data_IF_674530999974
#
_entry.id   IF_674530999974
#
_cell.length_a   1.000
_cell.length_b   1.000
_cell.length_c   1.000
_cell.angle_alpha   90.00
_cell.angle_beta   90.00
_cell.angle_gamma   90.00
#
_symmetry.space_group_name_H-M   'P 1'
#
loop_
_entity.id
_entity.type
_entity.pdbx_description
1 polymer ?
#
# COMPACT_ATOMS: atom_id res chain seq x y z
N UNK A 1 -7.63 16.27 1.72
CA UNK A 1 -6.93 17.60 1.34
C UNK A 1 -5.94 17.72 0.39
N UNK A 2 -5.17 16.58 -0.47
CA UNK A 2 -4.30 17.22 -1.40
C UNK A 2 -5.48 17.24 -3.04
N UNK A 3 -6.39 15.96 -2.83
CA UNK A 3 -7.24 16.11 -4.09
C UNK A 3 -8.39 17.02 -3.44
N UNK A 4 -8.38 17.86 -2.44
CA UNK A 4 -9.29 18.77 -2.39
C UNK A 4 -8.42 20.60 -2.47
N UNK A 5 -7.34 20.12 -3.13
CA UNK A 5 -6.29 21.59 -3.29
C UNK A 5 -5.77 22.33 -2.49
N UNK A 6 -5.58 21.70 -1.40
CA UNK A 6 -4.83 22.31 -0.10
C UNK A 6 -3.36 21.69 -0.08
N UNK A 7 -2.40 23.11 -0.84
CA UNK A 7 -1.01 22.56 -0.88
C UNK A 7 0.04 22.27 0.67
N UNK A 8 0.96 21.56 -0.12
CA UNK A 8 1.88 21.09 1.39
C UNK A 8 2.35 22.90 1.78
N UNK A 9 2.32 23.95 1.38
CA UNK A 9 2.63 25.21 1.67
C UNK A 9 1.42 25.60 3.26
N UNK A 10 0.45 24.79 3.77
CA UNK A 10 -0.64 24.95 4.20
C UNK A 10 -0.09 24.78 5.40
N UNK A 11 0.03 25.61 6.83
CA UNK A 11 0.21 25.27 8.18
C UNK A 11 -0.19 23.52 8.46
N UNK A 12 -1.20 24.05 8.73
CA UNK A 12 -1.80 22.29 8.97
C UNK A 12 -1.23 21.19 7.79
N UNK A 13 -0.84 21.39 6.63
CA UNK A 13 -0.26 20.12 5.88
C UNK A 13 1.06 19.80 6.26
N UNK A 14 1.57 20.84 6.57
CA UNK A 14 3.44 21.11 6.85
C UNK A 14 3.36 20.48 8.23
N UNK A 15 2.44 21.10 9.66
CA UNK A 15 2.52 20.21 10.47
C UNK A 15 2.46 18.40 10.46
N UNK A 16 1.54 18.19 9.97
CA UNK A 16 0.88 17.20 9.68
C UNK A 16 1.70 15.68 8.97
N UNK A 17 3.17 16.57 7.77
CA UNK A 17 4.14 16.25 6.99
C UNK A 17 4.87 16.29 8.53
N UNK A 18 5.13 16.70 9.01
CA UNK A 18 6.40 16.75 10.01
C UNK A 18 5.98 15.59 10.82
N UNK A 19 4.82 15.27 11.24
CA UNK A 19 4.52 14.33 12.02
C UNK A 19 4.36 12.78 11.55
N UNK A 20 4.07 12.98 10.37
CA UNK A 20 4.22 11.40 9.52
C UNK A 20 5.56 10.98 9.30
N UNK A 21 6.73 11.52 9.04
CA UNK A 21 7.99 11.92 8.47
C UNK A 21 8.58 11.66 10.26
N UNK A 22 8.27 12.35 11.06
CA UNK A 22 8.68 11.90 12.73
C UNK A 22 8.36 10.54 12.94
N UNK A 23 7.18 9.68 12.86
CA UNK A 23 6.83 8.67 12.92
C UNK A 23 7.29 7.11 12.03
N UNK A 24 8.19 7.65 10.87
CA UNK A 24 8.62 6.37 10.26
C UNK A 24 9.74 5.64 10.87
N UNK A 25 9.15 4.28 10.82
CA UNK A 25 10.14 3.32 11.53
C UNK A 25 11.51 3.65 11.25
N UNK A 26 12.45 2.65 11.66
CA UNK A 26 13.81 2.86 11.02
C UNK A 26 14.15 2.13 9.67
N UNK A 27 13.14 1.26 9.72
CA UNK A 27 12.91 0.47 8.48
C UNK A 27 12.56 1.34 7.20
N UNK A 28 11.63 1.97 7.21
CA UNK A 28 10.83 2.53 6.67
C UNK A 28 9.54 2.60 6.68
N UNK A 29 9.03 1.56 7.48
CA UNK A 29 7.59 0.97 7.53
C UNK A 29 6.69 2.38 8.65
N UNK A 30 5.20 2.34 8.47
CA UNK A 30 4.72 3.11 8.89
C UNK A 30 3.32 2.15 10.11
N UNK A 31 3.46 2.00 11.56
CA UNK A 31 2.44 1.68 12.42
C UNK A 31 1.06 2.10 11.74
N UNK A 32 0.11 0.57 11.54
CA UNK A 32 -1.72 0.60 11.05
C UNK A 32 -2.17 0.75 12.14
N UNK A 33 -2.46 1.81 12.61
CA UNK A 33 -3.80 1.69 13.77
C UNK A 33 -4.94 0.97 13.42
N UNK A 34 -5.43 1.51 12.67
CA UNK A 34 -6.64 0.59 11.83
C UNK A 34 -6.67 -0.96 11.24
N UNK A 35 -5.72 -1.40 10.50
CA UNK A 35 -5.69 -2.41 9.85
C UNK A 35 -4.23 -3.15 10.04
N UNK A 36 -3.66 -4.10 10.04
CA UNK A 36 -2.72 -5.55 10.20
C UNK A 36 -2.07 -5.01 9.09
N UNK A 37 -0.50 -4.66 9.16
CA UNK A 37 -0.31 -3.46 10.63
C UNK A 37 0.70 -2.79 9.53
N UNK A 38 2.02 -3.03 9.45
CA UNK A 38 2.78 -1.75 9.10
C UNK A 38 2.69 -1.94 7.35
N UNK A 39 2.32 -3.17 6.50
CA UNK A 39 1.68 -3.14 5.02
C UNK A 39 0.70 -1.62 5.05
N UNK A 40 -0.57 -1.86 5.70
CA UNK A 40 -1.22 -1.18 6.35
C UNK A 40 -1.17 0.59 6.36
N UNK A 41 -0.02 0.75 7.52
CA UNK A 41 0.20 2.21 7.53
C UNK A 41 0.86 2.71 6.77
N UNK A 42 1.76 2.19 5.49
CA UNK A 42 2.95 2.43 5.06
C UNK A 42 2.58 2.59 3.46
N UNK A 43 1.58 1.70 3.32
CA UNK A 43 0.34 2.35 1.78
C UNK A 43 -0.17 3.47 1.94
N UNK A 44 -1.06 3.48 3.01
CA UNK A 44 -1.76 4.95 3.71
C UNK A 44 -0.73 6.05 3.31
N UNK A 45 0.32 6.03 4.27
CA UNK A 45 1.05 6.72 4.11
C UNK A 45 2.09 7.57 2.50
N UNK A 46 2.22 6.47 1.71
CA UNK A 46 2.68 6.47 0.42
C UNK A 46 1.30 7.18 -0.32
N UNK A 47 0.15 6.29 -0.33
CA UNK A 47 -0.80 7.35 -1.27
C UNK A 47 -1.32 8.71 -0.67
N UNK A 48 -1.01 9.29 0.51
CA UNK A 48 -1.54 9.98 1.15
C UNK A 48 -0.37 11.37 0.09
N UNK A 49 1.17 11.03 0.35
CA UNK A 49 2.42 11.86 -0.19
C UNK A 49 2.10 12.07 -1.92
N UNK A 50 1.58 10.98 -2.12
CA UNK A 50 1.16 11.48 -4.11
C UNK A 50 -0.07 12.36 -3.89
N UNK A 51 -1.11 11.98 -2.84
CA UNK A 51 -1.85 12.92 -3.08
C UNK A 51 -1.90 14.09 -2.93
N UNK A 52 -1.07 14.15 -2.19
CA UNK A 52 -0.24 15.94 -1.48
C UNK A 52 0.77 16.73 -2.89
N UNK A 53 0.87 15.44 -3.99
CA UNK A 53 1.57 15.97 -5.12
C UNK A 53 3.06 16.09 -4.36
N UNK A 54 3.58 15.18 -3.44
CA UNK A 54 4.86 15.39 -3.10
C UNK A 54 5.86 14.63 -4.14
N UNK A 55 7.02 15.43 -4.25
CA UNK A 55 8.57 14.25 -4.81
C UNK A 55 8.03 12.88 -4.36
N UNK A 56 7.91 11.99 -5.15
CA UNK A 56 8.00 10.56 -4.71
C UNK A 56 9.58 10.36 -5.01
N UNK A 57 10.74 10.75 -5.10
CA UNK A 57 12.11 10.67 -5.24
C UNK A 57 12.36 10.92 -4.15
N UNK A 58 11.77 11.37 -2.60
CA UNK A 58 12.60 11.85 -1.57
C UNK A 58 13.39 10.54 -0.97
N UNK A 59 14.06 10.58 -0.36
CA UNK A 59 14.88 9.42 0.34
C UNK A 59 14.05 8.50 1.17
N UNK A 60 13.18 8.97 1.97
CA UNK A 60 12.66 8.56 3.02
C UNK A 60 11.26 7.97 2.63
N UNK A 61 11.10 8.76 1.66
CA UNK A 61 9.62 7.64 0.22
C UNK A 61 10.28 6.45 0.12
N UNK A 62 11.18 6.81 -0.84
CA UNK A 62 11.81 5.36 -1.32
C UNK A 62 12.11 4.52 -0.87
N UNK A 63 12.78 4.50 0.82
CA UNK A 63 12.37 3.71 1.80
C UNK A 63 11.53 2.92 2.25
N UNK A 64 10.56 3.57 1.96
CA UNK A 64 9.37 3.05 2.16
C UNK A 64 8.36 1.90 1.51
N UNK A 65 8.60 2.63 0.08
CA UNK A 65 9.07 1.45 -1.34
C UNK A 65 9.73 0.43 -0.96
N UNK A 66 11.18 0.83 -0.59
CA UNK A 66 11.92 -0.47 -1.10
C UNK A 66 11.13 -1.42 0.44
N UNK A 67 10.88 -0.98 1.55
CA UNK A 67 10.51 -1.70 2.71
C UNK A 67 9.35 -2.74 2.19
N UNK A 68 8.70 -1.91 1.23
CA UNK A 68 7.27 -2.46 0.76
C UNK A 68 8.32 -3.89 0.18
N UNK A 69 8.27 -3.61 -1.28
CA UNK A 69 9.38 -4.97 -2.09
C UNK A 69 10.27 -5.88 -0.86
N UNK A 70 10.31 -5.36 -0.12
CA UNK A 70 11.57 -6.36 0.57
C UNK A 70 10.46 -7.31 1.64
N UNK A 71 9.76 -7.06 1.99
CA UNK A 71 8.29 -7.88 2.55
C UNK A 71 7.55 -8.26 1.69
N UNK A 72 7.61 -8.72 0.27
CA UNK A 72 7.18 -9.27 -0.69
C UNK A 72 7.09 -10.49 -0.42
N UNK A 73 6.12 -11.73 -0.87
CA UNK A 73 6.29 -13.00 -0.42
C UNK A 73 6.84 -13.87 -1.83
N UNK A 74 6.95 -15.05 -1.90
CA UNK A 74 7.56 -15.70 -3.02
C UNK A 74 6.50 -16.01 -4.01
N UNK A 75 5.29 -16.25 -3.39
CA UNK A 75 3.89 -16.14 -4.31
C UNK A 75 3.51 -14.75 -5.13
N UNK A 76 4.27 -13.42 -4.82
CA UNK A 76 3.97 -12.24 -5.42
C UNK A 76 3.13 -11.51 -4.71
N UNK A 77 1.98 -12.08 -3.68
CA UNK A 77 1.45 -11.87 -2.63
C UNK A 77 1.97 -11.20 -1.30
N UNK A 78 1.43 -10.15 -0.50
CA UNK A 78 1.63 -9.58 0.92
C UNK A 78 1.20 -10.05 1.76
N UNK A 79 1.58 -9.91 2.85
CA UNK A 79 0.59 -10.79 4.27
C UNK A 79 1.19 -10.63 5.41
N UNK A 80 0.82 -10.23 6.94
CA UNK A 80 0.72 -9.89 7.83
C UNK A 80 0.01 -10.42 8.68
N UNK A 81 0.11 -10.60 10.04
CA UNK A 81 -0.48 -11.48 10.90
C UNK A 81 -0.42 -10.59 11.91
N UNK A 82 -2.25 -10.31 12.77
CA UNK A 82 -2.24 -9.01 13.87
C UNK A 82 -1.22 -10.08 15.52
N UNK A 83 -0.08 -11.00 15.05
CA UNK A 83 0.73 -10.87 16.43
C UNK A 83 1.77 -9.89 15.82
N UNK A 84 1.46 -9.03 15.00
CA UNK A 84 3.12 -7.80 14.22
C UNK A 84 2.93 -7.06 15.40
N UNK A 85 1.78 -6.83 15.85
CA UNK A 85 1.19 -5.70 17.11
C UNK A 85 1.78 -5.73 18.46
N UNK A 86 1.91 -7.04 18.25
CA UNK A 86 2.80 -7.63 20.18
C UNK A 86 4.47 -7.52 19.29
N UNK A 87 5.00 -7.94 18.48
CA UNK A 87 6.45 -7.60 18.42
C UNK A 87 6.75 -7.52 16.79
N UNK A 88 7.26 -6.55 16.65
CA UNK A 88 7.84 -6.02 15.20
C UNK A 88 8.90 -6.85 14.56
N UNK A 89 9.21 -7.66 14.88
CA UNK A 89 9.95 -8.42 14.57
C UNK A 89 8.92 -9.71 13.29
N UNK A 90 7.49 -9.15 13.28
CA UNK A 90 6.50 -10.05 12.24
C UNK A 90 6.39 -9.21 11.49
N UNK A 91 6.88 -7.84 11.16
CA UNK A 91 6.47 -7.31 10.46
C UNK A 91 6.28 -7.84 8.81
N UNK A 92 5.44 -7.54 8.04
CA UNK A 92 5.04 -8.16 7.02
C UNK A 92 5.78 -9.64 6.81
N UNK A 93 4.84 -9.66 7.88
CA UNK A 93 4.74 -12.03 8.27
C UNK A 93 3.74 -11.84 7.91
N UNK A 94 2.83 -13.52 7.52
CA UNK A 94 1.96 -14.15 7.20
C UNK A 94 1.77 -14.29 6.33
N UNK A 95 0.50 -15.32 5.61
CA UNK A 95 0.00 -15.72 4.60
C UNK A 95 -0.47 -14.46 3.35
N UNK A 96 -0.09 -14.29 2.28
CA UNK A 96 -0.55 -13.32 1.53
C UNK A 96 -2.11 -13.59 1.62
N UNK A 97 -2.64 -12.17 1.62
CA UNK A 97 -4.15 -11.25 1.46
C UNK A 97 -4.22 -10.94 0.71
N UNK A 98 -5.75 -11.07 -0.19
CA UNK A 98 -6.55 -10.30 -1.42
C UNK A 98 -6.12 -8.55 -1.08
N UNK A 99 -6.30 -8.46 0.12
CA UNK A 99 -6.64 -7.12 0.74
C UNK A 99 -5.26 -6.40 1.03
N UNK A 100 -4.55 -7.06 1.97
CA UNK A 100 -3.19 -6.75 2.19
C UNK A 100 -1.92 -6.61 0.88
N UNK A 101 -2.22 -7.35 -0.06
CA UNK A 101 -1.59 -7.10 -1.55
C UNK A 101 -1.69 -6.28 -2.24
N UNK A 102 -3.35 -5.79 -1.94
CA UNK A 102 -3.94 -4.76 -2.77
C UNK A 102 -3.17 -3.40 -2.03
N UNK A 103 -2.91 -3.40 -0.71
CA UNK A 103 -2.61 -2.38 0.22
C UNK A 103 -1.12 -1.98 -0.49
N UNK A 104 -0.27 -2.86 -0.51
CA UNK A 104 1.46 -2.90 -0.84
C UNK A 104 1.24 -2.49 -2.03
N UNK A 105 0.19 -3.19 -3.35
CA UNK A 105 0.57 -2.88 -4.50
C UNK A 105 -0.24 -1.43 -4.68
N UNK A 106 -1.15 -0.98 -4.22
CA UNK A 106 -1.40 0.80 -4.01
C UNK A 106 -0.42 1.72 -3.54
N UNK A 107 0.10 1.50 -2.38
CA UNK A 107 1.43 2.26 -2.37
C UNK A 107 2.61 1.77 -2.72
N UNK A 108 2.84 1.11 -3.71
CA UNK A 108 3.87 0.82 -4.92
C UNK A 108 3.50 1.66 -6.03
N UNK A 109 2.12 2.00 -6.32
CA UNK A 109 1.51 2.71 -7.50
C UNK A 109 1.89 4.24 -7.27
N UNK A 110 1.81 4.42 -5.83
CA UNK A 110 2.15 5.88 -5.51
C UNK A 110 3.65 6.58 -6.23
N UNK A 111 4.49 5.72 -6.75
CA UNK A 111 5.34 5.98 -7.09
C UNK A 111 5.68 5.96 -9.11
N UNK A 112 4.41 6.11 -9.52
CA UNK A 112 4.18 6.70 -10.94
C UNK A 112 5.39 5.39 -11.86
N UNK A 113 5.43 4.03 -11.25
CA UNK A 113 6.20 2.97 -12.09
C UNK A 113 5.44 1.93 -12.42
N UNK A 114 4.92 1.71 -13.66
CA UNK A 114 4.24 0.27 -13.71
C UNK A 114 4.98 -0.88 -14.21
N UNK A 115 6.83 -0.51 -14.16
CA UNK A 115 7.38 -1.31 -14.65
C UNK A 115 8.20 -2.10 -13.52
N UNK A 116 7.70 -1.53 -12.18
CA UNK A 116 8.47 -2.15 -10.75
C UNK A 116 7.98 -3.85 -11.04
N UNK A 117 8.84 -4.82 -10.60
CA UNK A 117 8.60 -6.18 -10.70
C UNK A 117 7.66 -6.68 -9.74
N UNK A 118 8.00 -6.04 -8.08
CA UNK A 118 6.93 -6.51 -7.30
C UNK A 118 5.73 -5.74 -7.28
N UNK A 119 5.30 -4.68 -8.12
CA UNK A 119 4.65 -4.20 -8.44
C UNK A 119 3.84 -5.29 -9.48
N UNK A 120 4.62 -6.01 -10.40
CA UNK A 120 3.62 -6.65 -11.34
C UNK A 120 3.63 -8.02 -10.58
N UNK A 121 4.07 -8.54 -9.86
CA UNK A 121 4.14 -9.68 -9.04
C UNK A 121 2.78 -9.89 -8.18
N UNK A 122 2.52 -8.61 -7.76
CA UNK A 122 1.32 -8.27 -6.85
C UNK A 122 0.31 -8.26 -7.60
N UNK A 123 -0.03 -7.73 -8.76
CA UNK A 123 -1.19 -7.87 -9.93
C UNK A 123 -1.16 -9.05 -10.30
N UNK A 124 -0.20 -9.65 -10.71
CA UNK A 124 -0.36 -11.17 -10.94
C UNK A 124 -1.16 -12.66 -9.76
N UNK A 125 -0.38 -11.82 -8.47
CA UNK A 125 -1.11 -12.69 -7.29
C UNK A 125 -2.41 -12.43 -7.48
N UNK A 126 -3.12 -11.19 -7.45
CA UNK A 126 -4.31 -10.87 -7.27
C UNK A 126 -5.21 -11.30 -8.31
N UNK A 127 -4.60 -11.33 -9.67
CA UNK A 127 -5.44 -12.06 -10.64
C UNK A 127 -5.34 -13.40 -10.66
N UNK A 128 -4.63 -14.55 -10.27
CA UNK A 128 -4.19 -15.77 -9.88
C UNK A 128 -5.56 -15.64 -8.68
N UNK A 129 -5.28 -15.57 -7.47
CA UNK A 129 -6.64 -15.67 -6.48
C UNK A 129 -7.68 -14.90 -6.90
N UNK A 130 -7.71 -14.61 -7.73
CA UNK A 130 -9.77 -14.33 -8.85
C UNK A 130 -10.49 -15.75 -8.57
N UNK A 131 -11.62 -15.94 -7.50
CA UNK A 131 -12.29 -16.98 -7.85
C UNK A 131 -13.42 -16.39 -9.15
N UNK A 132 -13.78 -17.70 -9.71
CA UNK A 132 -14.47 -17.39 -10.74
C UNK A 132 -15.88 -16.55 -10.75
N UNK A 133 -16.29 -16.25 -9.42
CA UNK A 133 -17.23 -15.21 -9.11
C UNK A 133 -17.17 -13.73 -9.20
N UNK A 134 -15.57 -14.01 -9.46
CA UNK A 134 -14.91 -12.39 -9.64
C UNK A 134 -14.56 -11.78 -8.15
N UNK A 135 -15.05 -12.84 -6.82
CA UNK A 135 -14.15 -12.89 -5.76
C UNK A 135 -12.78 -13.04 -5.23
N UNK A 136 -12.45 -12.35 -3.84
CA UNK A 136 -11.49 -13.45 -3.69
C UNK A 136 -11.82 -13.65 -2.08
N UNK A 137 -10.86 -14.84 -1.87
CA UNK A 137 -10.83 -15.67 -0.89
C UNK A 137 -10.20 -15.29 0.15
N UNK A 138 -10.40 -14.96 1.78
CA UNK A 138 -9.98 -13.97 2.36
C UNK A 138 -9.98 -15.02 4.16
N UNK A 139 -9.01 -15.43 4.74
CA UNK A 139 -9.66 -16.45 5.96
C UNK A 139 -8.61 -15.55 7.11
N UNK A 140 -7.64 -14.87 7.04
CA UNK A 140 -6.87 -14.04 7.75
C UNK A 140 -8.00 -12.39 8.14
N UNK A 141 -7.90 -12.19 9.19
CA UNK A 141 -8.11 -11.07 10.04
C UNK A 141 -7.57 -9.95 9.38
N UNK A 142 -7.89 -9.00 8.56
CA UNK A 142 -6.78 -8.04 8.38
C UNK A 142 -7.41 -6.52 9.24
N UNK A 143 -8.68 -6.03 9.70
CA UNK A 143 -9.24 -5.28 10.32
C UNK A 143 -8.53 -5.30 11.53
N UNK A 144 -8.24 -3.79 12.47
CA UNK A 144 -8.24 -3.37 13.41
C UNK A 144 -8.80 -2.96 14.43
N UNK A 145 -9.71 -3.09 15.20
CA UNK A 145 -10.48 -2.44 15.87
C UNK A 145 -9.59 -1.58 16.98
N UNK A 146 -9.17 -2.12 18.28
CA UNK A 146 -8.13 -1.92 19.34
C UNK A 146 -6.77 -2.86 18.82
N UNK A 147 -5.95 -2.10 18.40
CA UNK A 147 -4.56 -2.98 18.45
C UNK A 147 -4.39 -3.85 19.88
N UNK A 148 -3.85 -5.06 19.82
CA UNK A 148 -3.72 -6.11 20.96
C UNK A 148 -4.87 -6.77 21.95
N UNK A 149 -6.36 -6.28 21.67
CA UNK A 149 -7.22 -6.24 21.98
C UNK A 149 -8.86 -6.92 20.85
N UNK A 150 -8.84 -6.04 20.36
CA UNK A 150 -9.78 -6.33 19.06
C UNK A 150 -9.68 -6.11 17.65
N UNK A 151 -9.95 -7.41 16.65
CA UNK A 151 -9.42 -7.19 15.27
C UNK A 151 -10.79 -7.46 14.91
N UNK A 152 -10.95 -6.81 13.90
CA UNK A 152 -12.09 -6.67 12.57
C UNK A 152 -12.20 -7.67 11.58
N UNK A 153 -13.04 -8.13 10.95
CA UNK A 153 -13.18 -9.15 9.81
C UNK A 153 -13.62 -8.22 8.84
N UNK A 154 -13.33 -7.25 7.86
CA UNK A 154 -14.22 -6.33 7.10
C UNK A 154 -14.25 -7.42 6.06
N UNK A 155 -15.71 -7.65 5.88
CA UNK A 155 -15.81 -9.12 4.63
C UNK A 155 -15.56 -8.37 3.04
N UNK A 156 -15.99 -7.15 3.06
CA UNK A 156 -15.59 -6.48 1.70
C UNK A 156 -14.43 -6.30 1.17
N UNK A 157 -13.59 -5.66 2.68
CA UNK A 157 -12.14 -5.80 2.50
C UNK A 157 -11.61 -6.31 1.01
N UNK A 158 -11.83 -7.88 0.91
CA UNK A 158 -11.29 -8.73 -0.08
C UNK A 158 -11.77 -8.76 -1.54
N UNK A 159 -12.65 -7.84 -1.69
CA UNK A 159 -13.22 -7.47 -2.99
C UNK A 159 -12.86 -6.35 -2.79
N UNK A 160 -13.34 -5.02 -2.27
CA UNK A 160 -12.96 -4.18 -2.55
C UNK A 160 -11.72 -3.31 -2.79
N UNK A 161 -10.52 -3.84 -2.36
CA UNK A 161 -9.22 -3.11 -2.14
C UNK A 161 -8.89 -3.77 -3.94
N UNK A 162 -8.39 -5.53 -3.76
CA UNK A 162 -8.17 -5.84 -5.20
C UNK A 162 -8.60 -5.42 -6.35
N UNK A 163 -9.66 -4.65 -6.76
CA UNK A 163 -10.78 -4.10 -7.19
C UNK A 163 -10.01 -2.78 -7.85
N UNK A 164 -9.65 -1.76 -6.48
CA UNK A 164 -9.40 -0.14 -6.23
C UNK A 164 -7.48 -0.85 -6.95
N UNK A 165 -6.94 -1.71 -6.58
CA UNK A 165 -5.69 -1.84 -6.95
C UNK A 165 -5.53 -2.23 -8.17
N UNK A 166 -6.18 -2.59 -8.59
CA UNK A 166 -6.44 -3.20 -10.11
C UNK A 166 -6.34 -2.31 -11.02
N UNK A 167 -8.03 -1.49 -10.46
CA UNK A 167 -7.59 -0.40 -10.91
C UNK A 167 -6.89 0.88 -11.46
N UNK A 168 -5.78 1.11 -10.02
CA UNK A 168 -4.87 2.06 -9.74
C UNK A 168 -4.02 2.11 -10.38
N UNK A 169 -3.54 0.53 -11.02
CA UNK A 169 -2.49 -0.15 -11.63
C UNK A 169 -2.06 0.25 -12.93
N UNK A 170 -3.73 -0.20 -13.41
CA UNK A 170 -4.29 0.48 -15.10
C UNK A 170 -4.12 1.47 -15.10
N UNK A 171 -4.70 2.40 -14.55
CA UNK A 171 -4.65 3.95 -14.35
C UNK A 171 -3.15 4.14 -14.79
N UNK A 172 -1.92 4.18 -14.01
CA UNK A 172 -0.63 4.65 -14.11
C UNK A 172 -0.18 3.56 -15.50
N UNK A 173 -0.53 2.44 -15.92
CA UNK A 173 -0.02 1.97 -17.23
C UNK A 173 -0.15 2.70 -18.20
N UNK A 174 -1.36 2.99 -18.22
CA UNK A 174 -2.27 3.65 -19.20
C UNK A 174 -1.30 4.84 -19.57
N UNK A 175 -1.58 5.85 -18.05
CA UNK A 175 -0.15 6.70 -18.79
C UNK A 175 1.23 6.88 -18.91
N UNK A 176 1.48 5.72 -18.43
CA UNK A 176 3.13 5.49 -18.99
C UNK A 176 3.34 5.08 -20.80
N UNK A 177 2.18 4.05 -20.83
CA UNK A 177 2.22 3.98 -22.16
C UNK A 177 1.65 5.51 -23.19
N UNK A 178 0.95 6.37 -22.72
CA UNK A 178 0.56 7.79 -23.29
C UNK A 178 1.85 8.35 -23.65
N UNK A 179 2.91 8.27 -22.12
CA UNK A 179 4.13 9.46 -22.34
C UNK A 179 5.01 8.67 -23.26
N UNK A 180 5.00 7.67 -23.63
CA UNK A 180 6.14 6.53 -24.22
C UNK A 180 5.57 6.98 -25.60
N UNK A 181 4.35 7.41 -25.87
CA UNK A 181 3.95 7.41 -27.04
C UNK A 181 4.41 9.04 -27.65
N UNK A 182 4.26 9.71 -26.79
CA UNK A 182 3.92 11.02 -27.55
C UNK A 182 5.49 11.86 -26.82
N UNK A 183 6.55 10.75 -26.79
CA UNK A 183 7.60 11.05 -26.54
C UNK A 183 8.23 10.77 -27.93
N UNK A 184 8.00 9.69 -28.74
CA UNK A 184 8.12 9.30 -30.06
C UNK A 184 7.74 9.91 -30.86
N UNK A 185 6.89 10.76 -30.79
CA UNK A 185 6.26 12.00 -31.90
C UNK A 185 6.80 13.59 -32.19
#
# INVERSE_FOLDING_TARGET
>A
LGYEGWSAGHHQVKDALDYVRAQQEADGSWYGRWGVNYIYGTWQVLRGMRALNLDMNQPWLKKAGAWLESVQHDDGGWGERCNTYDDPVFKGQGPSTASQTAWAVMGLCAFDDPENSALKRGIAYLTLMQNADGSWTEHETTGTGFPKVFYLKYDIYRNAWPLLALATYKQISERAAAKKNGANS
#
